data_IF_033504714246
#
_entry.id   IF_033504714246
#
_cell.length_a   1.000
_cell.length_b   1.000
_cell.length_c   1.000
_cell.angle_alpha   90.00
_cell.angle_beta   90.00
_cell.angle_gamma   90.00
#
_symmetry.space_group_name_H-M   'P 1'
#
loop_
_entity.id
_entity.type
_entity.pdbx_description
1 polymer ?
#
# COMPACT_ATOMS: atom_id res chain seq x y z
N UNK A 1 10.01 -1.91 -25.97
CA UNK A 1 9.18 -3.16 -25.21
C UNK A 1 10.03 -2.05 -23.97
N UNK A 2 11.72 -1.97 -22.98
CA UNK A 2 11.39 -1.13 -22.15
C UNK A 2 10.73 0.25 -21.70
N UNK A 3 10.64 1.04 -22.59
CA UNK A 3 9.88 1.85 -21.99
C UNK A 3 8.46 2.13 -21.49
N UNK A 4 7.59 0.73 -21.88
CA UNK A 4 6.32 1.05 -21.79
C UNK A 4 6.89 0.60 -20.11
N UNK A 5 7.00 -0.05 -19.56
CA UNK A 5 7.34 -0.40 -17.84
C UNK A 5 7.72 0.45 -17.04
N UNK A 6 8.39 1.87 -17.42
CA UNK A 6 8.20 2.79 -16.58
C UNK A 6 6.97 3.88 -16.75
N UNK A 7 6.59 4.06 -17.43
CA UNK A 7 4.49 4.42 -17.66
C UNK A 7 3.84 3.38 -16.90
N UNK A 8 3.82 2.26 -17.02
CA UNK A 8 2.96 1.40 -17.12
C UNK A 8 3.20 1.42 -15.35
N UNK A 9 4.47 1.99 -14.62
CA UNK A 9 4.69 1.39 -12.42
C UNK A 9 3.54 2.76 -12.12
N UNK A 10 3.23 3.86 -12.87
CA UNK A 10 2.42 5.15 -11.74
C UNK A 10 0.82 5.40 -12.48
N UNK A 11 0.11 4.36 -13.59
CA UNK A 11 -0.86 5.12 -14.01
C UNK A 11 -1.60 4.25 -14.31
N UNK A 12 -2.54 3.59 -13.30
CA UNK A 12 -3.89 2.84 -13.45
C UNK A 12 -3.73 1.58 -13.69
N UNK A 13 -3.10 0.69 -12.89
CA UNK A 13 -3.26 -0.92 -13.01
C UNK A 13 -4.56 -1.18 -13.32
N UNK A 14 -5.66 -0.70 -13.83
CA UNK A 14 -6.86 -1.04 -13.97
C UNK A 14 -7.25 -1.06 -15.43
N UNK A 15 -6.62 0.04 -16.00
CA UNK A 15 -6.76 0.03 -17.53
C UNK A 15 -5.83 -0.75 -18.09
N UNK A 16 -4.83 -1.08 -17.66
CA UNK A 16 -3.93 -2.32 -18.11
C UNK A 16 -4.24 -3.73 -17.95
N UNK A 17 -5.05 -4.29 -16.93
CA UNK A 17 -5.29 -5.14 -16.62
C UNK A 17 -6.67 -5.19 -17.36
N UNK A 18 -7.15 -4.51 -17.92
CA UNK A 18 -8.57 -5.05 -18.65
C UNK A 18 -8.06 -5.30 -20.38
N UNK A 19 -7.23 -4.23 -20.43
CA UNK A 19 -6.42 -4.48 -22.00
C UNK A 19 -6.01 -6.07 -21.66
N UNK A 20 -5.54 -6.35 -20.76
CA UNK A 20 -4.28 -8.05 -20.65
C UNK A 20 -5.54 -8.95 -20.59
N UNK A 21 -6.76 -8.82 -20.02
CA UNK A 21 -7.69 -9.93 -19.68
C UNK A 21 -8.28 -9.92 -21.39
N UNK A 22 -8.66 -8.89 -22.08
CA UNK A 22 -9.37 -8.97 -23.28
C UNK A 22 -8.18 -9.50 -24.34
N UNK A 23 -6.89 -9.29 -24.44
CA UNK A 23 -5.94 -9.28 -25.47
C UNK A 23 -5.74 -10.56 -25.04
N UNK A 24 -5.74 -11.32 -24.19
CA UNK A 24 -5.33 -12.87 -23.42
C UNK A 24 -6.89 -13.38 -23.71
N UNK A 25 -8.52 -13.38 -23.62
CA UNK A 25 -9.61 -13.63 -24.22
C UNK A 25 -9.42 -13.64 -25.95
N UNK A 26 -8.96 -12.55 -26.37
CA UNK A 26 -8.76 -12.46 -27.68
C UNK A 26 -8.08 -12.80 -28.43
N UNK A 27 -6.99 -13.46 -28.08
CA UNK A 27 -5.73 -14.32 -28.84
C UNK A 27 -4.76 -13.23 -29.68
N UNK A 28 -5.48 -12.11 -29.68
CA UNK A 28 -4.55 -11.02 -30.09
C UNK A 28 -3.38 -10.35 -30.03
N UNK A 29 -2.24 -10.08 -30.68
CA UNK A 29 -1.25 -9.14 -30.32
C UNK A 29 -1.50 -7.71 -29.48
N UNK A 30 -0.95 -7.62 -28.65
CA UNK A 30 -1.63 -5.91 -27.96
C UNK A 30 -1.30 -5.09 -28.51
N UNK A 31 -0.37 -4.51 -29.23
CA UNK A 31 -0.08 -4.13 -30.43
C UNK A 31 -1.29 -3.66 -31.70
N UNK A 32 -1.74 -4.81 -31.92
CA UNK A 32 -2.88 -4.87 -33.22
C UNK A 32 -4.11 -4.60 -32.55
N UNK A 33 -4.37 -4.80 -31.37
CA UNK A 33 -5.55 -4.40 -30.67
C UNK A 33 -5.42 -3.16 -30.71
N UNK A 34 -4.46 -2.47 -30.26
CA UNK A 34 -4.48 -0.68 -30.10
C UNK A 34 -4.40 -0.42 -31.66
N UNK A 35 -3.73 -0.75 -32.62
CA UNK A 35 -3.91 -0.03 -34.29
C UNK A 35 -5.38 -0.03 -34.58
N UNK A 36 -5.87 -0.95 -34.25
CA UNK A 36 -7.52 -1.29 -34.91
C UNK A 36 -8.33 -0.12 -33.91
N UNK A 37 -8.09 -0.33 -32.53
CA UNK A 37 -8.95 0.46 -31.82
C UNK A 37 -8.62 1.93 -32.53
N UNK A 38 -7.59 2.38 -32.45
CA UNK A 38 -7.20 3.51 -32.86
C UNK A 38 -7.68 3.90 -34.28
N UNK A 39 -7.61 3.15 -35.41
CA UNK A 39 -8.23 3.08 -37.10
C UNK A 39 -9.94 3.14 -36.41
N UNK A 40 -10.20 2.49 -35.91
CA UNK A 40 -11.86 2.72 -35.79
C UNK A 40 -12.23 4.17 -35.45
N UNK A 41 -11.44 4.43 -33.82
CA UNK A 41 -11.46 6.33 -33.52
C UNK A 41 -10.98 7.36 -34.51
N UNK A 42 -10.00 6.94 -35.71
CA UNK A 42 -10.20 7.91 -36.40
C UNK A 42 -11.05 7.87 -37.31
N UNK A 43 -11.55 7.06 -37.95
CA UNK A 43 -13.15 6.88 -38.70
C UNK A 43 -14.40 7.47 -38.47
N UNK A 44 -14.35 7.75 -37.02
CA UNK A 44 -15.14 8.21 -36.14
C UNK A 44 -15.05 9.77 -35.95
N UNK A 45 -13.57 10.23 -35.60
CA UNK A 45 -14.04 11.81 -35.41
C UNK A 45 -13.66 11.96 -33.91
N UNK A 46 -14.34 12.96 -34.22
CA UNK A 46 -14.67 13.58 -32.07
C UNK A 46 -15.39 12.20 -31.69
N UNK A 47 -16.47 11.53 -32.41
CA UNK A 47 -17.30 10.45 -31.46
C UNK A 47 -16.27 9.09 -31.30
N UNK A 48 -15.21 9.25 -32.17
CA UNK A 48 -14.22 8.25 -31.81
C UNK A 48 -13.56 8.63 -30.57
N UNK A 49 -13.11 9.92 -30.22
CA UNK A 49 -12.40 10.41 -29.00
C UNK A 49 -13.58 10.07 -27.72
N UNK A 50 -14.61 10.50 -27.88
CA UNK A 50 -15.81 9.92 -26.76
C UNK A 50 -15.68 8.08 -26.59
N UNK A 51 -16.19 7.56 -27.65
CA UNK A 51 -16.24 6.19 -27.19
C UNK A 51 -14.88 5.75 -27.11
N UNK A 52 -13.79 5.90 -27.47
CA UNK A 52 -12.91 5.24 -27.38
C UNK A 52 -12.37 6.02 -25.32
N UNK A 53 -12.94 7.04 -24.95
CA UNK A 53 -12.54 7.53 -23.57
C UNK A 53 -14.25 6.55 -22.51
N UNK A 54 -15.18 6.66 -22.94
CA UNK A 54 -16.31 5.61 -22.63
C UNK A 54 -16.01 4.82 -22.26
N UNK A 55 -15.27 3.52 -22.89
CA UNK A 55 -15.14 2.28 -22.92
C UNK A 55 -14.02 2.13 -22.36
N UNK A 56 -12.84 2.69 -22.14
CA UNK A 56 -11.79 3.20 -21.19
C UNK A 56 -11.27 1.84 -21.30
N UNK A 57 -10.75 1.08 -22.47
CA UNK A 57 -10.07 0.39 -23.25
C UNK A 57 -8.71 0.28 -23.07
N UNK A 58 -8.23 2.01 -24.05
CA UNK A 58 -7.08 2.18 -23.48
C UNK A 58 -7.26 3.63 -22.63
N UNK A 59 -5.99 3.88 -21.95
CA UNK A 59 -5.05 4.47 -20.60
C UNK A 59 -5.77 5.91 -21.38
N UNK A 60 -6.42 6.78 -20.92
CA UNK A 60 -7.46 7.94 -21.28
C UNK A 60 -6.54 9.27 -21.98
N UNK A 61 -5.01 9.38 -21.27
CA UNK A 61 -3.87 10.15 -21.61
C UNK A 61 -3.58 9.71 -23.13
N UNK A 62 -4.01 8.27 -23.57
CA UNK A 62 -3.55 8.13 -25.13
C UNK A 62 -4.21 8.65 -26.12
N UNK A 63 -5.49 7.87 -26.06
CA UNK A 63 -6.91 9.07 -26.52
C UNK A 63 -6.73 10.01 -26.96
N UNK A 64 -6.37 10.93 -25.72
CA UNK A 64 -6.67 12.40 -25.68
C UNK A 64 -5.61 13.14 -26.80
N UNK A 65 -4.81 12.25 -26.58
CA UNK A 65 -3.32 12.71 -27.15
C UNK A 65 -3.34 12.18 -28.72
N UNK A 66 -4.38 11.10 -28.95
CA UNK A 66 -4.83 10.94 -30.11
C UNK A 66 -5.21 12.23 -30.54
N UNK A 67 -6.75 11.97 -30.02
CA UNK A 67 -7.32 13.33 -30.55
C UNK A 67 -6.81 14.60 -31.01
N UNK A 68 -5.21 14.64 -30.39
CA UNK A 68 -4.83 16.31 -30.89
C UNK A 68 -3.78 15.85 -32.11
N UNK A 69 -3.73 14.46 -32.46
CA UNK A 69 -3.14 14.67 -33.59
C UNK A 69 -3.92 14.42 -34.66
N UNK A 70 -5.37 14.08 -34.65
CA UNK A 70 -6.71 14.37 -34.92
C UNK A 70 -6.78 15.58 -35.40
N UNK A 71 -6.63 16.67 -34.45
CA UNK A 71 -6.93 18.05 -34.51
C UNK A 71 -5.35 18.77 -35.68
N UNK A 72 -4.28 18.10 -35.10
CA UNK A 72 -3.34 18.98 -36.35
C UNK A 72 -3.36 18.17 -37.30
N UNK A 73 -3.89 17.06 -37.91
CA UNK A 73 -4.03 16.51 -39.22
C UNK A 73 -5.63 17.48 -39.59
N UNK A 74 -6.37 18.39 -39.43
CA UNK A 74 -7.47 19.00 -39.44
C UNK A 74 -8.91 18.18 -39.52
N UNK A 75 -8.74 16.79 -38.73
CA UNK A 75 -9.68 15.80 -38.52
C UNK A 75 -11.03 16.47 -38.07
N UNK A 76 -10.64 17.13 -37.04
CA UNK A 76 -11.68 17.89 -35.45
C UNK A 76 -11.13 18.96 -35.48
N UNK A 77 -11.87 19.93 -34.79
CA UNK A 77 -11.39 20.99 -34.28
C UNK A 77 -10.73 20.49 -32.84
N UNK A 78 -10.25 21.42 -32.28
CA UNK A 78 -9.66 21.56 -30.95
C UNK A 78 -10.65 21.36 -29.91
N UNK A 79 -11.74 22.09 -30.00
CA UNK A 79 -12.86 22.62 -28.84
C UNK A 79 -13.74 21.18 -28.85
N UNK A 80 -13.83 20.66 -30.30
CA UNK A 80 -14.74 19.36 -30.51
C UNK A 80 -13.56 18.13 -29.82
N UNK A 81 -12.61 17.82 -29.72
CA UNK A 81 -11.56 17.16 -29.08
C UNK A 81 -11.76 16.86 -27.39
N UNK A 82 -11.68 18.24 -26.79
CA UNK A 82 -11.56 18.43 -25.70
C UNK A 82 -13.12 18.30 -25.28
N UNK A 83 -13.93 18.59 -25.97
CA UNK A 83 -15.53 18.80 -25.75
C UNK A 83 -15.96 16.78 -25.62
N UNK A 84 -16.13 16.70 -26.93
CA UNK A 84 -16.50 15.24 -26.78
C UNK A 84 -15.36 14.04 -25.62
N UNK A 85 -13.58 14.38 -25.68
CA UNK A 85 -13.29 14.35 -24.92
C UNK A 85 -13.52 14.12 -22.89
N UNK A 86 -14.31 15.10 -22.67
CA UNK A 86 -14.74 15.55 -21.75
C UNK A 86 -16.01 14.93 -20.99
N UNK A 87 -16.87 14.26 -22.33
CA UNK A 87 -18.70 13.89 -21.67
C UNK A 87 -17.76 12.15 -21.83
N UNK A 88 -17.14 11.57 -23.26
CA UNK A 88 -16.08 10.28 -22.85
C UNK A 88 -15.84 10.08 -21.69
N UNK A 89 -14.73 10.78 -21.06
CA UNK A 89 -14.28 10.65 -19.72
C UNK A 89 -15.25 10.56 -18.39
N UNK A 90 -16.07 11.51 -18.51
CA UNK A 90 -17.02 11.78 -17.38
C UNK A 90 -18.08 10.60 -17.16
N UNK A 91 -18.52 10.37 -18.38
CA UNK A 91 -19.61 8.84 -18.90
C UNK A 91 -19.13 7.61 -18.27
N UNK A 92 -17.22 7.42 -18.90
CA UNK A 92 -16.69 6.47 -17.91
C UNK A 92 -16.86 6.34 -16.44
N UNK A 93 -15.97 7.55 -15.97
CA UNK A 93 -16.22 7.74 -14.41
C UNK A 93 -17.87 7.26 -13.80
N UNK A 94 -18.71 8.10 -14.47
CA UNK A 94 -20.44 7.75 -14.07
C UNK A 94 -20.26 6.14 -14.45
N UNK A 95 -20.03 5.59 -14.75
CA UNK A 95 -20.49 3.85 -14.88
C UNK A 95 -19.49 3.45 -13.63
N UNK A 96 -18.22 3.85 -13.52
CA UNK A 96 -17.56 3.05 -12.42
C UNK A 96 -18.42 3.86 -11.39
N UNK A 97 -19.13 4.82 -11.02
CA UNK A 97 -19.54 5.17 -9.87
C UNK A 97 -20.72 4.69 -9.63
N UNK A 98 -21.31 3.94 -10.43
CA UNK A 98 -22.43 3.26 -10.16
C UNK A 98 -21.89 1.82 -10.18
N UNK A 99 -20.91 1.12 -10.37
CA UNK A 99 -20.50 -0.13 -9.81
C UNK A 99 -19.98 0.08 -8.59
N UNK A 100 -19.80 1.15 -7.71
CA UNK A 100 -19.86 1.67 -6.49
C UNK A 100 -21.00 1.73 -5.31
N UNK A 101 -21.82 2.14 -6.22
CA UNK A 101 -23.17 2.33 -5.67
C UNK A 101 -24.17 1.79 -5.58
N UNK A 102 -24.44 0.41 -6.46
CA UNK A 102 -25.17 -0.44 -6.77
C UNK A 102 -24.81 -1.79 -6.49
N UNK A 103 -23.23 -1.52 -6.20
CA UNK A 103 -22.56 -3.11 -5.81
C UNK A 103 -22.50 -3.14 -4.67
N UNK A 104 -22.20 -2.10 -4.19
CA UNK A 104 -22.08 -1.65 -2.86
C UNK A 104 -20.25 -2.50 -2.31
N UNK A 105 -20.12 -2.25 -0.82
CA UNK A 105 -18.78 -2.95 -0.20
C UNK A 105 -18.93 -4.41 -0.64
N UNK A 106 -20.37 -5.47 -0.45
CA UNK A 106 -19.94 -7.21 -0.44
C UNK A 106 -19.80 -7.39 -2.14
N UNK A 107 -20.07 -6.77 -3.13
CA UNK A 107 -19.80 -6.81 -4.62
C UNK A 107 -18.14 -7.00 -4.79
N UNK A 108 -17.95 -5.63 -4.27
CA UNK A 108 -16.45 -5.07 -4.40
C UNK A 108 -15.31 -5.65 -3.67
N UNK A 109 -15.69 -5.99 -2.34
CA UNK A 109 -15.03 -7.40 -1.41
C UNK A 109 -15.03 -8.60 -2.28
N UNK A 110 -15.61 -9.18 -2.98
CA UNK A 110 -16.18 -10.49 -3.97
C UNK A 110 -15.27 -10.58 -4.87
N UNK A 111 -15.49 -9.14 -5.51
CA UNK A 111 -15.27 -9.14 -7.19
C UNK A 111 -13.63 -8.20 -7.13
N UNK A 112 -13.72 -7.38 -6.27
CA UNK A 112 -12.74 -6.47 -6.56
C UNK A 112 -11.03 -7.36 -6.31
N UNK A 113 -11.31 -8.44 -6.13
CA UNK A 113 -10.03 -9.56 -6.49
C UNK A 113 -9.54 -8.84 -7.97
N UNK A 114 -10.62 -9.04 -8.73
CA UNK A 114 -10.68 -9.45 -10.25
C UNK A 114 -10.03 -7.78 -11.14
N UNK A 115 -10.53 -6.72 -10.10
CA UNK A 115 -10.07 -5.28 -10.73
C UNK A 115 -8.88 -4.60 -9.71
N UNK A 116 -8.42 -5.95 -9.37
CA UNK A 116 -7.04 -5.49 -8.21
C UNK A 116 -7.38 -4.33 -7.10
N UNK A 117 -8.28 -4.49 -7.08
CA UNK A 117 -9.14 -3.16 -6.02
C UNK A 117 -9.03 -4.51 -4.38
N UNK A 118 -7.79 -4.04 -3.42
CA UNK A 118 -7.99 -4.78 -2.26
C UNK A 118 -8.34 -4.16 -1.31
N UNK A 119 -9.11 -5.45 0.33
CA UNK A 119 -9.99 -4.25 0.74
C UNK A 119 -9.32 -3.40 1.45
N UNK A 120 -8.39 -3.16 1.36
CA UNK A 120 -7.19 -1.87 2.23
C UNK A 120 -7.67 -0.46 1.67
N UNK A 121 -7.60 -0.65 0.00
CA UNK A 121 -7.67 0.64 -0.56
C UNK A 121 -9.40 0.94 -0.34
N UNK A 122 -10.27 -0.08 -0.24
CA UNK A 122 -11.30 0.56 0.06
C UNK A 122 -11.99 1.07 1.29
N UNK A 123 -11.00 0.34 2.65
CA UNK A 123 -11.15 1.18 3.36
C UNK A 123 -10.42 2.71 3.52
N UNK A 124 -9.05 2.62 2.98
CA UNK A 124 -8.53 4.20 3.02
C UNK A 124 -9.63 4.95 2.44
N UNK A 125 -10.56 4.74 1.01
CA UNK A 125 -10.95 5.45 0.32
C UNK A 125 -12.06 5.76 0.96
N UNK A 126 -12.54 5.20 1.80
CA UNK A 126 -14.12 5.51 2.63
C UNK A 126 -13.75 6.53 4.03
N UNK A 127 -12.02 6.29 4.19
CA UNK A 127 -12.25 6.98 5.55
C UNK A 127 -11.68 8.15 5.03
N UNK A 128 -10.88 8.13 3.77
CA UNK A 128 -10.72 9.64 3.12
C UNK A 128 -12.15 10.41 2.77
N UNK A 129 -12.78 9.81 1.87
CA UNK A 129 -13.90 10.27 1.67
C UNK A 129 -14.73 10.82 2.78
N UNK A 130 -15.07 9.80 4.25
CA UNK A 130 -15.94 10.41 5.58
C UNK A 130 -14.72 11.70 5.98
N UNK A 131 -13.38 11.98 6.12
CA UNK A 131 -13.16 12.68 6.58
C UNK A 131 -12.98 14.20 5.66
N UNK A 132 -12.63 14.15 4.65
CA UNK A 132 -12.56 15.33 3.70
C UNK A 132 -13.38 15.51 2.63
N UNK A 133 -15.01 15.28 2.85
CA UNK A 133 -16.34 15.18 1.88
C UNK A 133 -16.23 15.30 0.52
N UNK A 134 -17.35 15.29 -0.37
CA UNK A 134 -17.45 15.53 -1.56
C UNK A 134 -16.40 16.77 -2.24
N UNK A 135 -15.76 17.83 -1.55
CA UNK A 135 -14.59 18.27 -2.35
C UNK A 135 -13.41 17.47 -2.33
N UNK A 136 -12.87 16.00 -2.06
CA UNK A 136 -12.12 15.16 -2.07
C UNK A 136 -11.95 14.97 -3.58
N UNK A 137 -13.21 14.30 -4.30
CA UNK A 137 -13.14 13.94 -5.52
C UNK A 137 -12.51 15.01 -6.51
N UNK A 138 -12.55 16.11 -6.48
CA UNK A 138 -11.90 17.24 -7.33
C UNK A 138 -10.64 17.14 -7.07
N UNK A 139 -9.83 16.78 -5.78
CA UNK A 139 -8.47 16.98 -5.68
C UNK A 139 -7.81 15.50 -5.84
N UNK A 140 -8.12 14.69 -5.59
CA UNK A 140 -8.21 12.96 -5.87
C UNK A 140 -7.80 12.91 -7.29
N UNK A 141 -8.53 13.17 -7.90
CA UNK A 141 -8.54 13.23 -9.63
C UNK A 141 -7.31 13.33 -9.97
N UNK A 142 -6.12 14.21 -9.35
CA UNK A 142 -4.80 14.70 -9.97
C UNK A 142 -3.73 13.77 -9.66
N UNK A 143 -4.40 13.02 -8.52
CA UNK A 143 -3.48 11.63 -8.09
C UNK A 143 -3.41 10.25 -8.63
N UNK A 144 -2.69 10.27 -9.80
CA UNK A 144 -2.58 9.61 -10.52
C UNK A 144 -3.06 8.21 -10.16
N UNK A 145 -2.34 7.64 -8.92
CA UNK A 145 -2.97 6.35 -7.86
C UNK A 145 -4.33 6.19 -7.80
N UNK A 146 -5.15 7.22 -6.81
CA UNK A 146 -6.26 7.83 -6.31
C UNK A 146 -7.28 8.45 -7.71
N UNK A 147 -7.06 8.72 -8.44
CA UNK A 147 -7.41 9.44 -9.32
C UNK A 147 -9.26 8.50 -10.21
N UNK A 148 -8.73 6.95 -10.43
CA UNK A 148 -9.79 6.44 -11.10
C UNK A 148 -10.31 5.92 -9.40
N UNK A 149 -9.54 5.30 -8.65
CA UNK A 149 -10.21 4.47 -7.90
C UNK A 149 -11.34 5.75 -6.91
N UNK A 150 -11.49 6.90 -6.93
CA UNK A 150 -11.83 7.37 -6.41
C UNK A 150 -13.53 7.62 -6.54
N UNK A 151 -13.66 7.33 -7.93
CA UNK A 151 -15.26 7.20 -8.13
C UNK A 151 -16.23 5.99 -7.53
N UNK A 152 -15.43 5.22 -6.90
CA UNK A 152 -15.79 3.89 -6.20
C UNK A 152 -16.51 4.18 -5.40
N UNK A 153 -15.12 4.67 -4.00
CA UNK A 153 -15.96 5.73 -2.37
C UNK A 153 -16.79 5.86 -2.68
N UNK A 154 -17.11 6.96 -4.02
CA UNK A 154 -17.89 7.76 -3.87
C UNK A 154 -19.24 7.33 -4.01
N UNK A 155 -18.96 6.26 -4.87
CA UNK A 155 -20.32 5.40 -5.43
C UNK A 155 -20.60 4.60 -3.68
N UNK A 156 -19.91 3.93 -3.32
CA UNK A 156 -20.22 3.55 -1.92
C UNK A 156 -21.00 4.13 -1.06
N UNK A 157 -20.50 5.43 -1.22
CA UNK A 157 -20.99 6.50 -0.17
C UNK A 157 -21.94 7.09 -0.77
N UNK A 158 -22.42 6.80 -1.82
CA UNK A 158 -23.90 7.04 -1.97
C UNK A 158 -24.30 8.52 -2.30
N UNK A 159 -23.07 9.84 -2.66
CA UNK A 159 -22.86 10.84 -2.87
C UNK A 159 -23.87 10.81 -4.32
N UNK A 160 -24.54 12.10 -4.15
CA UNK A 160 -25.48 12.62 -5.17
C UNK A 160 -24.95 12.55 -6.71
N UNK A 161 -25.10 11.98 -7.75
CA UNK A 161 -24.82 11.84 -8.84
C UNK A 161 -24.20 13.32 -9.92
N UNK A 162 -25.66 14.29 -9.39
CA UNK A 162 -25.12 15.74 -10.11
C UNK A 162 -23.78 16.20 -9.53
N UNK A 163 -23.63 16.32 -8.39
CA UNK A 163 -22.27 16.49 -7.61
C UNK A 163 -21.10 15.44 -8.24
N UNK A 164 -20.86 14.34 -8.00
CA UNK A 164 -19.78 13.66 -8.55
C UNK A 164 -19.37 14.29 -10.06
N UNK A 165 -20.84 13.96 -10.66
CA UNK A 165 -20.41 14.59 -12.30
C UNK A 165 -20.13 16.04 -12.32
N UNK A 166 -20.46 16.86 -11.79
CA UNK A 166 -19.75 17.99 -11.77
C UNK A 166 -18.05 18.31 -11.49
N UNK A 167 -18.18 17.71 -10.22
CA UNK A 167 -16.15 17.49 -9.93
C UNK A 167 -15.28 16.75 -10.85
N UNK A 168 -16.21 15.70 -11.46
CA UNK A 168 -15.99 14.85 -12.66
C UNK A 168 -15.25 15.63 -13.68
N UNK A 169 -16.26 16.31 -13.83
CA UNK A 169 -16.32 16.96 -15.69
C UNK A 169 -15.31 18.28 -15.33
N UNK A 170 -15.23 19.24 -14.14
CA UNK A 170 -14.20 20.12 -13.72
C UNK A 170 -12.82 19.74 -13.96
N UNK A 171 -12.90 18.06 -13.38
CA UNK A 171 -11.62 17.71 -12.98
C UNK A 171 -10.79 17.41 -14.65
N UNK A 172 -11.85 16.79 -15.75
CA UNK A 172 -11.44 16.04 -16.97
C UNK A 172 -10.88 17.14 -18.10
N UNK A 173 -11.69 18.17 -17.77
CA UNK A 173 -11.41 19.62 -18.64
C UNK A 173 -10.28 19.58 -18.81
N UNK A 174 -9.24 20.14 -17.74
CA UNK A 174 -8.17 20.60 -17.63
C UNK A 174 -7.09 19.57 -18.43
N UNK A 175 -7.83 18.30 -17.50
CA UNK A 175 -6.89 16.76 -18.32
C UNK A 175 -6.87 16.64 -20.07
N UNK A 176 -8.15 16.96 -20.75
CA UNK A 176 -8.65 16.99 -21.36
C UNK A 176 -7.62 17.98 -22.37
N UNK A 177 -7.49 19.01 -22.07
CA UNK A 177 -7.27 20.16 -22.79
C UNK A 177 -5.66 20.15 -22.66
N UNK A 178 -5.22 19.56 -21.94
CA UNK A 178 -3.36 19.11 -21.37
C UNK A 178 -3.12 18.38 -22.74
N UNK A 179 -3.75 17.24 -22.45
CA UNK A 179 -3.55 15.51 -23.72
C UNK A 179 -3.40 16.11 -25.05
N UNK A 180 -5.16 16.92 -25.61
CA UNK A 180 -5.29 17.17 -26.90
C UNK A 180 -3.92 17.93 -27.19
N UNK A 181 -3.76 19.49 -26.21
CA UNK A 181 -2.27 19.83 -26.61
C UNK A 181 -1.20 19.26 -26.80
N UNK A 182 -0.83 18.27 -26.40
CA UNK A 182 0.10 17.81 -26.36
C UNK A 182 0.21 16.92 -27.75
N UNK A 183 -0.69 16.19 -27.82
CA UNK A 183 -1.30 15.48 -29.30
C UNK A 183 -0.81 16.59 -30.47
N UNK A 184 -1.38 18.03 -30.41
CA UNK A 184 -1.18 19.01 -31.49
C UNK A 184 0.18 18.86 -31.36
N UNK A 185 0.93 19.36 -30.48
CA UNK A 185 2.60 19.30 -30.51
C UNK A 185 3.23 18.27 -30.90
N UNK A 186 2.77 17.37 -30.60
CA UNK A 186 3.42 16.00 -31.18
C UNK A 186 3.34 15.90 -32.52
N UNK A 187 2.43 16.43 -33.27
CA UNK A 187 1.92 16.49 -34.69
C UNK A 187 2.85 17.63 -35.24
N UNK A 188 3.04 18.68 -34.91
CA UNK A 188 3.80 19.53 -35.60
C UNK A 188 5.10 19.33 -35.59
N UNK A 189 5.54 18.52 -34.21
CA UNK A 189 7.07 18.24 -34.22
C UNK A 189 7.70 16.72 -35.13
N UNK A 190 6.27 16.05 -35.75
CA UNK A 190 6.61 15.28 -36.63
C UNK A 190 7.39 14.28 -35.94
N UNK A 191 6.91 14.04 -34.81
CA UNK A 191 7.68 12.81 -33.89
C UNK A 191 6.63 11.46 -33.80
N UNK A 192 7.11 10.26 -33.85
CA UNK A 192 6.21 9.00 -33.45
C UNK A 192 5.14 9.06 -32.34
N UNK A 193 4.45 8.59 -32.45
CA UNK A 193 3.57 8.32 -30.36
C UNK A 193 4.63 7.52 -29.35
N UNK A 194 4.96 6.82 -29.92
CA UNK A 194 6.31 6.35 -29.55
C UNK A 194 7.29 7.15 -28.51
N UNK A 195 7.18 8.74 -29.08
CA UNK A 195 8.26 9.63 -28.83
C UNK A 195 7.71 10.70 -27.44
N UNK A 196 5.95 10.75 -27.44
CA UNK A 196 5.65 10.76 -26.79
C UNK A 196 5.79 11.23 -25.14
N UNK A 197 6.59 10.35 -24.58
CA UNK A 197 7.32 10.44 -23.31
C UNK A 197 7.96 11.88 -22.89
N UNK A 198 9.30 11.82 -23.70
CA UNK A 198 9.44 13.10 -23.95
C UNK A 198 9.07 14.28 -24.32
N UNK A 199 7.91 14.50 -24.67
CA UNK A 199 7.68 15.46 -24.89
C UNK A 199 6.22 15.98 -24.21
N UNK A 200 6.01 14.76 -23.10
CA UNK A 200 4.84 14.88 -22.33
C UNK A 200 5.79 15.29 -20.87
N UNK A 201 6.91 14.71 -20.66
CA UNK A 201 7.53 14.67 -19.16
C UNK A 201 7.67 16.39 -18.83
N UNK A 202 7.68 17.50 -19.69
CA UNK A 202 8.16 18.96 -19.11
C UNK A 202 6.85 19.55 -19.39
N UNK A 203 5.39 19.01 -19.52
CA UNK A 203 4.73 19.70 -19.37
C UNK A 203 3.71 18.93 -17.97
N UNK A 204 3.88 17.64 -18.24
CA UNK A 204 2.98 16.56 -16.89
C UNK A 204 3.58 16.87 -15.47
N UNK A 205 4.72 17.27 -15.43
CA UNK A 205 5.54 17.77 -14.37
C UNK A 205 4.86 18.67 -13.56
N UNK A 206 4.76 20.09 -14.14
CA UNK A 206 4.22 21.17 -13.43
C UNK A 206 2.86 21.39 -13.74
N UNK A 207 1.96 20.41 -14.21
CA UNK A 207 0.76 19.87 -13.69
C UNK A 207 0.42 19.28 -13.08
N UNK A 208 0.94 18.22 -12.57
CA UNK A 208 1.22 17.44 -10.82
C UNK A 208 1.41 18.31 -10.37
N UNK A 209 2.38 19.16 -10.08
CA UNK A 209 2.74 20.07 -9.45
C UNK A 209 1.82 21.13 -9.04
N UNK A 210 1.26 21.77 -9.84
CA UNK A 210 -0.26 23.01 -9.51
C UNK A 210 -1.09 21.85 -8.88
N UNK A 211 -1.61 20.98 -9.32
CA UNK A 211 -2.24 20.29 -8.82
C UNK A 211 -2.74 19.45 -7.39
N UNK A 212 -0.84 19.13 -7.18
CA UNK A 212 -1.25 19.22 -5.89
C UNK A 212 -0.86 20.45 -4.89
N UNK A 213 -0.17 21.37 -5.41
CA UNK A 213 -0.61 22.80 -4.91
C UNK A 213 -1.83 23.01 -3.96
N UNK A 214 -2.86 23.14 -5.42
CA UNK A 214 -4.34 23.41 -5.26
C UNK A 214 -5.12 22.61 -4.09
N UNK A 215 -4.68 21.34 -4.63
CA UNK A 215 -5.55 20.47 -3.49
C UNK A 215 -4.88 20.52 -1.99
N UNK A 216 -3.40 20.89 -1.60
CA UNK A 216 -2.72 21.83 -0.24
C UNK A 216 -3.61 22.90 0.20
N UNK A 217 -3.77 23.66 -0.97
CA UNK A 217 -4.34 24.84 -0.48
C UNK A 217 -5.72 25.00 -0.14
N UNK A 218 -6.55 24.00 -0.83
CA UNK A 218 -8.10 23.92 -0.50
C UNK A 218 -7.71 23.32 0.67
N UNK A 219 -7.26 22.18 1.19
CA UNK A 219 -7.26 21.32 2.33
C UNK A 219 -6.98 22.12 3.67
N UNK A 220 -5.91 23.27 3.37
CA UNK A 220 -5.65 24.54 4.09
C UNK A 220 -6.96 25.13 4.32
N UNK A 221 -7.44 25.66 3.59
CA UNK A 221 -8.66 26.71 3.51
C UNK A 221 -9.87 26.29 4.53
N UNK A 222 -10.08 24.22 4.05
CA UNK A 222 -10.92 24.14 4.72
C UNK A 222 -10.78 23.72 6.13
N UNK A 223 -8.97 23.32 6.69
CA UNK A 223 -8.91 23.47 8.26
C UNK A 223 -9.18 24.98 8.69
N UNK A 224 -9.16 26.05 8.13
CA UNK A 224 -8.94 27.46 8.55
C UNK A 224 -10.18 27.88 8.82
N UNK A 225 -11.08 27.99 8.02
CA UNK A 225 -12.56 28.07 8.13
C UNK A 225 -13.24 26.90 9.26
N UNK A 226 -12.97 26.00 9.33
CA UNK A 226 -13.60 24.81 10.56
C UNK A 226 -13.05 25.26 11.69
N UNK A 227 -11.82 25.99 11.62
CA UNK A 227 -11.54 26.91 13.44
C UNK A 227 -12.07 27.81 13.20
N UNK A 228 -12.88 28.50 12.19
CA UNK A 228 -13.57 29.76 12.54
C UNK A 228 -14.66 30.14 12.77
N UNK A 229 -15.17 28.82 12.54
CA UNK A 229 -16.62 28.19 12.87
C UNK A 229 -16.75 27.98 14.30
N UNK A 230 -15.32 27.46 14.94
CA UNK A 230 -15.84 26.76 16.26
C UNK A 230 -15.38 28.21 17.14
N UNK A 231 -14.74 28.55 16.60
CA UNK A 231 -14.36 30.43 17.57
C UNK A 231 -15.24 30.95 17.82
N UNK A 232 -16.41 31.28 16.80
CA UNK A 232 -17.19 32.22 16.47
C UNK A 232 -18.89 31.51 17.86
N UNK A 233 -18.45 30.44 18.14
CA UNK A 233 -19.34 29.65 18.96
C UNK A 233 -19.04 30.25 20.15
N UNK A 234 -18.00 30.10 20.88
CA UNK A 234 -17.30 30.72 21.91
C UNK A 234 -17.56 32.26 22.31
N UNK A 235 -17.85 33.03 21.42
CA UNK A 235 -17.52 34.29 21.92
C UNK A 235 -19.27 34.97 21.55
N UNK A 236 -20.39 33.74 21.96
CA UNK A 236 -21.57 34.32 21.96
C UNK A 236 -21.67 33.49 22.93
N UNK A 237 -20.75 32.75 23.80
CA UNK A 237 -21.44 32.26 25.01
C UNK A 237 -20.50 32.63 26.50
N UNK A 238 -19.90 33.71 26.63
CA UNK A 238 -18.91 34.30 27.06
C UNK A 238 -19.64 35.40 28.11
N UNK A 239 -20.75 36.13 27.08
CA UNK A 239 -21.22 37.67 27.72
C UNK A 239 -22.00 37.09 28.57
N UNK A 240 -22.77 35.88 29.08
CA UNK A 240 -23.65 35.56 29.80
C UNK A 240 -23.88 35.44 30.97
N UNK A 241 -22.01 35.15 31.91
CA UNK A 241 -21.77 34.09 32.95
C UNK A 241 -21.18 35.13 33.68
N UNK A 242 -20.97 36.71 33.81
CA UNK A 242 -20.78 37.78 34.61
C UNK A 242 -21.23 38.20 35.58
N UNK A 243 -22.59 37.65 36.20
CA UNK A 243 -23.11 38.67 37.18
C UNK A 243 -23.62 37.23 38.13
N UNK A 244 -22.65 37.26 39.36
CA UNK A 244 -23.37 36.81 40.39
C UNK A 244 -22.34 37.05 41.57
N UNK A 245 -22.47 37.27 43.01
CA UNK A 245 -21.67 36.96 44.07
C UNK A 245 -21.55 35.96 44.94
N UNK A 246 -20.34 35.60 45.46
CA UNK A 246 -20.08 34.44 46.30
C UNK A 246 -20.23 35.18 48.24
N UNK A 247 -20.81 34.29 48.78
CA UNK A 247 -20.19 33.84 49.87
C UNK A 247 -19.76 32.38 50.17
N UNK A 248 -18.63 32.40 51.42
CA UNK A 248 -18.29 32.46 52.21
C UNK A 248 -17.63 31.44 52.84
N UNK A 249 -16.75 31.89 54.12
CA UNK A 249 -15.42 30.86 54.68
C UNK A 249 -15.64 29.74 55.62
N UNK A 250 -14.86 28.71 55.50
CA UNK A 250 -14.21 28.14 56.59
C UNK A 250 -13.14 27.48 56.67
N UNK A 251 -12.46 27.25 57.68
CA UNK A 251 -11.20 25.95 57.58
C UNK A 251 -11.89 24.89 58.15
N UNK A 252 -11.30 23.84 58.64
CA UNK A 252 -10.08 23.63 59.28
C UNK A 252 -9.97 21.64 59.18
N UNK A 253 -8.50 21.86 59.69
CA UNK A 253 -7.40 20.59 59.99
C UNK A 253 -7.78 18.99 59.70
N UNK A 254 -6.19 18.66 59.21
CA UNK A 254 -6.06 17.14 59.83
C UNK A 254 -5.62 17.04 61.21
N UNK A 255 -5.35 15.54 61.73
CA UNK A 255 -4.82 14.65 61.13
C UNK A 255 -5.16 13.54 61.52
N UNK A 256 -4.85 12.07 61.25
CA UNK A 256 -4.85 10.84 62.03
C UNK A 256 -4.45 9.50 61.27
N UNK A 257 -2.70 9.37 62.10
CA UNK A 257 -2.44 8.33 61.47
C UNK A 257 -3.19 6.94 61.75
N UNK A 258 -2.53 5.77 61.05
CA UNK A 258 -2.42 4.04 61.57
C UNK A 258 -1.60 2.81 60.86
N UNK A 259 -0.43 2.87 61.19
CA UNK A 259 0.40 1.48 60.92
C UNK A 259 -0.01 0.32 60.39
N UNK A 260 0.45 -0.68 60.00
CA UNK A 260 0.46 -1.87 60.00
C UNK A 260 1.29 -2.48 58.77
N UNK A 261 2.43 -3.39 59.72
CA UNK A 261 3.82 -4.44 59.29
C UNK A 261 3.27 -5.54 58.98
N UNK A 262 3.90 -6.32 58.27
CA UNK A 262 4.01 -7.69 58.23
C UNK A 262 5.29 -7.97 56.89
N UNK A 263 5.84 -8.70 57.13
CA UNK A 263 7.42 -9.22 56.44
C UNK A 263 7.06 -10.69 55.80
N UNK A 264 8.38 -10.92 55.06
CA UNK A 264 8.97 -11.80 54.51
C UNK A 264 8.43 -13.42 53.93
N UNK A 265 9.42 -13.94 52.65
CA UNK A 265 9.75 -14.98 52.43
C UNK A 265 8.72 -15.54 51.30
N UNK A 266 8.82 -15.84 50.29
CA UNK A 266 9.07 -17.31 49.51
C UNK A 266 9.70 -16.85 48.16
N UNK A 267 11.00 -17.18 48.08
CA UNK A 267 11.51 -17.27 46.52
C UNK A 267 11.05 -19.37 46.99
N UNK A 268 11.38 -19.29 45.22
CA UNK A 268 11.48 -20.84 45.39
C UNK A 268 10.10 -21.88 44.94
N UNK A 269 9.99 -21.68 43.14
CA UNK A 269 9.48 -22.80 43.04
C UNK A 269 8.68 -22.83 41.22
N UNK A 270 10.09 -22.54 40.68
CA UNK A 270 10.13 -22.35 38.94
C UNK A 270 10.95 -22.99 38.46
N UNK A 271 11.65 -24.44 38.85
CA UNK A 271 11.57 -25.56 38.30
C UNK A 271 11.20 -26.57 38.17
N UNK A 272 10.70 -27.40 36.98
CA UNK A 272 9.74 -28.32 37.07
C UNK A 272 9.28 -28.77 36.00
N UNK A 273 8.68 -27.85 34.56
CA UNK A 273 7.89 -28.29 34.06
C UNK A 273 8.59 -28.23 32.48
N UNK A 274 9.79 -27.80 32.48
CA UNK A 274 10.10 -27.75 30.88
C UNK A 274 11.13 -28.56 30.76
N UNK A 275 11.42 -29.89 31.15
CA UNK A 275 11.98 -31.17 30.77
C UNK A 275 10.89 -32.61 30.57
N UNK A 276 9.77 -32.12 29.17
CA UNK A 276 9.77 -33.91 28.81
C UNK A 276 9.00 -33.48 27.84
N UNK A 277 9.28 -32.70 26.62
CA UNK A 277 9.14 -33.43 24.95
C UNK A 277 10.26 -33.16 23.89
N UNK A 278 11.62 -33.55 24.30
CA UNK A 278 12.69 -33.94 23.41
C UNK A 278 12.11 -35.36 22.93
N UNK A 279 12.18 -35.78 22.05
CA UNK A 279 12.56 -36.99 21.50
C UNK A 279 12.00 -36.52 19.64
N UNK A 280 12.72 -36.73 18.81
CA UNK A 280 12.92 -36.95 17.06
C UNK A 280 12.47 -35.65 16.69
N UNK A 281 13.42 -34.83 15.99
CA UNK A 281 13.57 -34.01 14.49
C UNK A 281 15.36 -34.08 14.67
N UNK A 282 15.69 -34.06 12.87
CA UNK A 282 17.06 -34.57 12.30
C UNK A 282 18.76 -33.66 12.86
N UNK A 283 19.10 -34.11 12.58
CA UNK A 283 20.89 -33.63 12.78
C UNK A 283 21.28 -32.28 12.27
N UNK A 284 20.32 -31.22 11.45
CA UNK A 284 20.94 -30.34 11.21
C UNK A 284 20.56 -29.46 12.35
N UNK A 285 19.99 -29.18 13.09
CA UNK A 285 19.28 -28.28 13.97
C UNK A 285 20.02 -27.83 15.51
N UNK A 286 21.34 -28.20 15.44
CA UNK A 286 22.33 -28.07 16.60
C UNK A 286 23.07 -27.11 16.72
N UNK A 287 23.00 -25.98 15.83
CA UNK A 287 23.76 -25.34 15.05
C UNK A 287 23.13 -23.71 15.92
N UNK A 288 22.06 -23.56 16.34
CA UNK A 288 21.28 -22.60 16.78
C UNK A 288 21.50 -22.44 18.31
N UNK A 289 21.75 -23.65 18.92
CA UNK A 289 21.92 -23.58 20.14
C UNK A 289 22.97 -22.90 21.07
N UNK A 290 23.93 -22.48 20.35
CA UNK A 290 24.82 -22.09 20.36
C UNK A 290 25.03 -20.52 20.79
N UNK A 291 23.74 -19.99 20.24
CA UNK A 291 23.68 -18.50 20.82
C UNK A 291 24.33 -17.70 22.11
N UNK A 292 23.99 -18.34 23.04
CA UNK A 292 24.25 -18.35 24.60
C UNK A 292 22.43 -17.87 25.09
N UNK A 293 22.88 -17.95 26.50
CA UNK A 293 21.64 -17.78 27.15
C UNK A 293 20.52 -16.63 27.19
N UNK A 294 21.06 -15.47 26.15
CA UNK A 294 20.35 -14.22 26.30
C UNK A 294 19.33 -14.75 25.26
N UNK A 295 19.40 -15.41 24.14
CA UNK A 295 19.21 -15.53 23.15
C UNK A 295 17.68 -16.93 22.97
N UNK A 296 16.69 -16.68 22.72
CA UNK A 296 15.28 -17.69 22.76
C UNK A 296 15.10 -18.34 21.59
N UNK A 297 14.96 -19.03 21.27
CA UNK A 297 14.74 -20.06 19.98
C UNK A 297 13.37 -20.43 20.07
N UNK A 298 12.58 -20.50 18.91
CA UNK A 298 11.43 -21.80 19.00
C UNK A 298 11.91 -21.75 17.72
N UNK A 299 11.05 -23.41 17.29
CA UNK A 299 10.65 -24.11 16.36
C UNK A 299 9.45 -24.06 15.90
N UNK A 300 9.12 -23.37 14.27
CA UNK A 300 7.78 -24.14 13.91
C UNK A 300 6.69 -23.05 14.86
N UNK A 301 6.91 -22.00 14.90
CA UNK A 301 6.21 -20.74 15.86
C UNK A 301 4.72 -20.40 14.56
N UNK A 302 3.82 -20.65 14.86
CA UNK A 302 2.49 -19.84 14.45
C UNK A 302 2.29 -18.61 14.49
N UNK A 303 2.28 -17.49 14.43
CA UNK A 303 2.38 -16.54 14.45
C UNK A 303 1.14 -15.47 13.89
N UNK A 304 0.12 -15.15 14.85
CA UNK A 304 -0.86 -14.45 14.09
C UNK A 304 -1.19 -12.84 14.38
N UNK A 305 -1.11 -11.91 13.29
CA UNK A 305 -1.29 -11.05 13.67
C UNK A 305 -2.10 -10.41 12.46
N UNK A 306 -3.18 -9.82 13.28
CA UNK A 306 -4.89 -9.43 13.35
C UNK A 306 -5.76 -10.33 12.23
N UNK A 307 -6.16 -10.48 11.60
CA UNK A 307 -7.25 -12.20 10.18
C UNK A 307 -5.82 -12.56 9.64
N UNK A 308 -4.11 -12.72 9.91
CA UNK A 308 -3.37 -13.48 9.39
C UNK A 308 -2.41 -14.15 9.69
N UNK A 309 -2.57 -15.40 9.59
CA UNK A 309 -1.47 -16.52 10.40
C UNK A 309 -0.40 -16.75 9.71
N UNK A 310 0.65 -17.48 9.87
CA UNK A 310 1.33 -17.61 9.37
C UNK A 310 2.88 -18.80 10.08
N UNK A 311 3.07 -19.51 9.93
CA UNK A 311 4.41 -20.49 10.29
C UNK A 311 5.84 -19.93 9.75
N UNK A 312 6.18 -19.38 11.29
CA UNK A 312 7.64 -19.41 10.79
C UNK A 312 8.74 -20.36 11.04
N UNK A 313 9.36 -20.90 10.17
CA UNK A 313 10.12 -22.10 10.52
C UNK A 313 11.02 -22.23 11.49
N UNK A 314 11.51 -21.23 12.05
CA UNK A 314 12.49 -20.91 13.23
C UNK A 314 12.50 -19.21 13.51
N UNK A 315 12.46 -19.13 14.80
CA UNK A 315 12.16 -17.55 15.67
C UNK A 315 13.13 -17.70 16.49
N UNK A 316 14.47 -16.47 16.45
CA UNK A 316 15.40 -16.22 17.58
C UNK A 316 14.97 -14.85 17.88
N UNK A 317 14.50 -14.16 19.41
CA UNK A 317 14.73 -13.65 19.95
C UNK A 317 15.81 -13.38 20.88
N UNK A 318 16.51 -11.99 20.85
CA UNK A 318 17.59 -11.62 21.48
C UNK A 318 17.59 -10.32 22.18
N UNK A 319 18.56 -9.78 22.26
CA UNK A 319 19.13 -8.51 22.80
C UNK A 319 19.08 -7.59 21.63
N UNK A 320 20.08 -8.40 20.39
CA UNK A 320 19.87 -7.85 19.20
C UNK A 320 18.68 -7.72 17.67
N UNK A 321 17.17 -7.94 18.76
CA UNK A 321 16.16 -7.97 17.72
C UNK A 321 15.56 -9.48 17.73
N UNK A 322 14.45 -9.83 16.58
CA UNK A 322 13.73 -10.52 16.18
C UNK A 322 14.43 -11.03 14.82
N UNK A 323 14.63 -12.55 14.85
CA UNK A 323 15.38 -12.92 13.94
C UNK A 323 14.03 -14.04 12.86
N UNK A 324 14.01 -14.26 11.86
CA UNK A 324 12.93 -14.79 11.44
C UNK A 324 13.77 -15.57 10.57
N UNK A 325 13.82 -17.12 10.50
CA UNK A 325 14.60 -17.89 9.77
C UNK A 325 13.88 -18.80 8.78
N UNK A 326 13.71 -18.49 7.35
CA UNK A 326 13.27 -19.33 6.64
C UNK A 326 14.46 -20.58 6.04
N UNK A 327 14.14 -21.48 6.32
CA UNK A 327 15.52 -22.63 5.90
C UNK A 327 15.15 -23.51 5.31
N UNK A 328 16.15 -24.21 4.40
CA UNK A 328 16.53 -24.68 2.90
C UNK A 328 18.03 -25.16 2.92
N UNK A 329 17.40 -26.72 2.66
CA UNK A 329 18.27 -27.96 2.79
C UNK A 329 18.98 -27.90 0.88
N UNK A 330 19.68 -26.31 0.15
CA UNK A 330 19.65 -27.09 -0.98
C UNK A 330 21.06 -27.33 -1.04
N UNK A 331 21.50 -28.34 -1.72
CA UNK A 331 22.90 -28.99 -2.19
C UNK A 331 23.83 -28.54 -3.33
N UNK A 332 22.93 -27.22 -3.70
CA UNK A 332 23.76 -27.19 -5.06
C UNK A 332 23.87 -25.54 -5.26
N UNK A 333 24.35 -24.90 -5.97
CA UNK A 333 24.51 -23.36 -6.92
C UNK A 333 23.33 -22.67 -6.79
N UNK A 334 22.82 -21.49 -5.88
CA UNK A 334 21.97 -21.06 -5.68
C UNK A 334 22.56 -19.61 -5.89
N UNK A 335 21.77 -18.88 -7.14
CA UNK A 335 21.92 -17.36 -7.57
C UNK A 335 20.21 -16.62 -6.78
N UNK A 336 20.82 -15.92 -5.98
CA UNK A 336 20.27 -14.83 -5.22
C UNK A 336 20.02 -13.48 -6.11
N UNK A 337 18.28 -13.43 -6.49
CA UNK A 337 18.07 -12.57 -7.54
C UNK A 337 16.93 -11.55 -6.67
N UNK A 338 16.52 -10.20 -7.25
CA UNK A 338 15.82 -9.60 -6.99
C UNK A 338 14.26 -9.82 -6.61
N UNK A 339 13.85 -11.06 -7.48
CA UNK A 339 12.47 -12.00 -7.69
C UNK A 339 12.71 -12.50 -6.72
N UNK A 340 13.51 -14.07 -6.04
CA UNK A 340 13.57 -14.79 -5.67
C UNK A 340 15.48 -15.86 -6.07
N UNK A 341 15.14 -16.62 -5.64
CA UNK A 341 16.07 -18.20 -5.51
C UNK A 341 16.06 -18.92 -7.05
N UNK A 342 17.34 -18.62 -8.03
CA UNK A 342 16.99 -19.80 -8.68
C UNK A 342 18.25 -20.63 -8.45
N UNK A 343 17.98 -22.22 -8.43
CA UNK A 343 18.40 -23.72 -8.33
C UNK A 343 19.26 -24.12 -9.49
N UNK A 344 20.84 -24.55 -9.29
CA UNK A 344 21.42 -25.02 -10.05
C UNK A 344 21.37 -24.46 -11.54
N UNK A 345 21.86 -25.68 -12.25
CA UNK A 345 21.99 -25.68 -13.76
C UNK A 345 20.54 -25.34 -14.39
N UNK A 346 19.28 -26.04 -13.89
CA UNK A 346 18.07 -25.83 -14.68
C UNK A 346 16.91 -24.87 -14.45
N UNK A 347 17.86 -23.81 -13.84
CA UNK A 347 17.43 -22.19 -13.85
C UNK A 347 16.04 -22.63 -12.87
N UNK A 348 15.95 -23.72 -12.03
CA UNK A 348 14.30 -23.55 -10.80
C UNK A 348 14.44 -22.30 -10.10
N UNK A 349 13.12 -21.79 -10.30
CA UNK A 349 12.56 -20.53 -9.92
C UNK A 349 12.17 -21.05 -8.30
N UNK A 350 12.68 -20.37 -7.56
CA UNK A 350 11.78 -20.47 -6.15
C UNK A 350 11.96 -19.06 -5.20
N UNK A 351 10.41 -19.26 -5.02
CA UNK A 351 9.82 -17.91 -4.73
C UNK A 351 10.25 -17.88 -2.84
N UNK A 352 11.49 -17.06 -2.65
CA UNK A 352 11.74 -17.04 -1.22
C UNK A 352 11.74 -15.73 -0.36
N UNK A 353 11.26 -14.88 -1.31
CA UNK A 353 11.25 -13.67 -0.98
C UNK A 353 9.72 -13.57 -0.42
N UNK A 354 8.62 -13.71 -0.76
CA UNK A 354 7.26 -13.70 -0.55
C UNK A 354 6.78 -14.12 0.50
N UNK A 355 7.73 -15.48 1.34
CA UNK A 355 7.17 -15.76 2.78
C UNK A 355 8.31 -15.23 4.05
N UNK A 356 9.17 -14.58 3.48
CA UNK A 356 10.44 -13.61 4.25
C UNK A 356 9.39 -12.28 4.87
N UNK A 357 8.72 -11.88 3.39
CA UNK A 357 8.17 -10.40 3.40
C UNK A 357 6.69 -11.03 4.39
N UNK A 358 6.02 -11.99 4.41
CA UNK A 358 5.08 -12.09 5.08
C UNK A 358 5.31 -12.27 6.58
N UNK A 359 6.20 -13.01 6.90
CA UNK A 359 6.78 -13.38 8.45
C UNK A 359 7.29 -11.81 8.92
N UNK A 360 8.20 -10.98 8.18
CA UNK A 360 7.81 -9.63 8.61
C UNK A 360 6.77 -8.44 9.18
N UNK A 361 6.41 -8.74 8.20
CA UNK A 361 4.80 -7.81 8.18
C UNK A 361 4.01 -8.07 9.60
N UNK A 362 3.85 -9.89 9.52
CA UNK A 362 3.00 -10.01 10.71
C UNK A 362 3.68 -9.98 12.27
N UNK A 363 4.73 -10.34 12.19
CA UNK A 363 6.09 -10.03 13.16
C UNK A 363 5.58 -8.11 13.66
N UNK A 364 6.10 -7.61 12.77
CA UNK A 364 5.94 -5.93 13.04
C UNK A 364 4.66 -5.80 13.74
N UNK A 365 3.39 -6.34 12.64
CA UNK A 365 2.01 -5.93 13.14
C UNK A 365 2.17 -6.16 14.53
N UNK A 366 2.20 -7.29 15.06
CA UNK A 366 1.77 -7.75 16.13
C UNK A 366 2.61 -7.25 16.99
N UNK A 367 3.78 -6.67 17.34
CA UNK A 367 4.44 -5.35 17.97
C UNK A 367 4.09 -4.58 18.31
N UNK A 368 3.63 -3.69 16.67
CA UNK A 368 3.01 -2.36 16.96
C UNK A 368 1.04 -2.58 17.75
N UNK A 369 0.89 -3.24 17.26
CA UNK A 369 -0.25 -3.38 18.13
C UNK A 369 -0.42 -4.02 19.76
N UNK A 370 0.76 -4.38 20.24
CA UNK A 370 1.29 -4.31 21.85
C UNK A 370 2.14 -3.21 21.99
N UNK A 371 2.22 -2.30 21.38
CA UNK A 371 3.49 -0.95 21.34
C UNK A 371 4.83 -1.48 21.90
N UNK A 372 5.49 -2.52 21.68
CA UNK A 372 6.88 -2.51 21.39
C UNK A 372 7.67 -2.65 20.15
N UNK A 373 8.99 -1.83 20.55
CA UNK A 373 9.75 -1.77 19.37
C UNK A 373 11.01 -2.84 19.08
N UNK A 374 10.94 -3.85 18.00
CA UNK A 374 12.24 -4.16 18.19
C UNK A 374 12.64 -3.91 16.56
N UNK A 375 13.48 -4.40 16.18
CA UNK A 375 14.13 -4.58 14.85
C UNK A 375 13.92 -6.08 14.64
N UNK A 376 13.37 -6.42 13.65
CA UNK A 376 12.72 -7.78 12.65
C UNK A 376 13.54 -7.73 11.88
N UNK A 377 14.30 -8.75 11.49
CA UNK A 377 15.12 -9.20 10.55
C UNK A 377 15.02 -10.78 9.81
N UNK A 378 14.48 -10.73 8.44
CA UNK A 378 14.45 -11.77 7.70
C UNK A 378 15.80 -12.21 7.71
N UNK A 379 15.60 -13.73 7.73
CA UNK A 379 16.92 -14.46 7.24
C UNK A 379 17.14 -15.56 6.59
N UNK A 380 17.26 -15.70 5.20
CA UNK A 380 17.37 -17.29 4.47
C UNK A 380 18.56 -18.06 4.82
N UNK A 381 18.14 -18.93 5.60
CA UNK A 381 19.19 -19.73 6.22
C UNK A 381 19.04 -21.31 5.34
N UNK A 382 20.81 -21.20 4.50
CA UNK A 382 20.53 -22.70 4.10
C UNK A 382 21.59 -23.44 5.23
N UNK A 383 20.88 -24.71 5.37
CA UNK A 383 21.03 -25.25 6.63
C UNK A 383 22.63 -26.69 5.80
N UNK A 384 22.69 -27.33 4.16
CA UNK A 384 23.11 -27.80 3.68
C UNK A 384 24.93 -27.36 4.22
N UNK A 385 25.90 -27.48 4.51
CA UNK A 385 27.49 -26.95 4.41
C UNK A 385 27.83 -26.72 2.57
N UNK A 386 27.11 -27.75 1.88
CA UNK A 386 27.87 -27.41 0.44
C UNK A 386 26.86 -26.44 -0.27
N UNK A 387 26.08 -26.00 0.18
CA UNK A 387 25.26 -25.41 -0.17
C UNK A 387 26.07 -23.65 -0.91
N UNK A 388 26.10 -23.34 -2.18
CA UNK A 388 26.62 -22.15 -2.49
C UNK A 388 25.96 -21.17 -2.55
N UNK A 389 26.03 -20.34 -2.03
CA UNK A 389 25.00 -18.68 -2.44
C UNK A 389 25.63 -17.73 -2.90
N UNK A 390 25.49 -17.33 -4.38
CA UNK A 390 25.74 -16.27 -4.90
C UNK A 390 24.98 -15.23 -5.03
N UNK A 391 25.25 -14.02 -5.11
CA UNK A 391 24.39 -12.84 -5.26
C UNK A 391 23.72 -12.39 -3.92
N UNK A 392 22.66 -11.43 -3.91
CA UNK A 392 22.09 -10.77 -2.77
C UNK A 392 20.82 -10.58 -2.92
N UNK A 393 19.58 -11.12 -1.65
CA UNK A 393 18.40 -10.38 -2.13
C UNK A 393 18.59 -9.04 -1.64
N UNK A 394 17.30 -8.08 -2.03
CA UNK A 394 17.12 -6.79 -2.06
C UNK A 394 17.05 -5.59 -0.36
N UNK A 395 16.43 -6.76 0.21
CA UNK A 395 15.39 -6.98 1.89
C UNK A 395 15.98 -7.47 2.90
N UNK A 396 16.60 -8.62 2.60
CA UNK A 396 17.10 -9.70 2.98
C UNK A 396 18.60 -10.33 3.43
N UNK A 397 18.71 -10.62 4.23
CA UNK A 397 20.43 -11.29 4.40
C UNK A 397 19.95 -13.26 3.82
N UNK A 398 20.67 -13.50 3.74
CA UNK A 398 21.07 -14.81 3.00
C UNK A 398 22.10 -15.26 3.66
N UNK A 399 22.38 -16.84 4.60
CA UNK A 399 23.43 -16.74 4.88
C UNK A 399 23.63 -18.25 5.29
N UNK A 400 25.12 -19.19 5.33
CA UNK A 400 25.09 -20.33 4.86
C UNK A 400 25.05 -20.72 6.27
N UNK A 401 24.93 -22.17 6.57
CA UNK A 401 25.22 -22.81 8.22
C UNK A 401 25.76 -22.33 8.72
N UNK A 402 27.22 -22.51 8.89
CA UNK A 402 28.21 -22.04 9.75
C UNK A 402 28.02 -20.35 9.79
N UNK A 403 27.57 -19.46 9.15
CA UNK A 403 27.70 -18.21 9.21
C UNK A 403 26.81 -17.64 10.11
N UNK A 404 25.46 -18.36 11.00
CA UNK A 404 23.91 -18.02 10.94
C UNK A 404 24.73 -17.11 12.66
N UNK A 405 25.14 -17.54 13.57
CA UNK A 405 25.67 -17.63 14.95
C UNK A 405 26.23 -16.22 14.41
N UNK A 406 27.54 -15.76 13.71
CA UNK A 406 27.95 -14.71 14.01
C UNK A 406 27.37 -13.74 13.29
N UNK A 407 26.35 -14.00 12.35
CA UNK A 407 25.58 -12.50 11.66
C UNK A 407 24.62 -12.29 13.09
N UNK A 408 23.91 -13.24 13.87
CA UNK A 408 23.16 -12.87 14.62
C UNK A 408 23.82 -11.96 15.85
N UNK A 409 24.83 -12.64 16.36
CA UNK A 409 25.47 -11.83 17.29
C UNK A 409 26.16 -10.27 16.43
N UNK A 410 26.75 -10.40 15.28
CA UNK A 410 27.21 -9.58 14.98
C UNK A 410 26.47 -8.46 14.57
N UNK A 411 24.95 -8.69 14.28
CA UNK A 411 23.94 -7.68 14.21
C UNK A 411 23.61 -6.40 14.80
N UNK A 412 24.02 -5.44 14.31
CA UNK A 412 23.80 -3.84 14.96
C UNK A 412 22.35 -3.26 15.17
N UNK A 413 21.45 -3.50 16.23
CA UNK A 413 20.16 -3.22 16.44
C UNK A 413 20.18 -1.95 16.66
N UNK A 414 18.88 -1.25 15.87
CA UNK A 414 18.93 0.21 16.05
C UNK A 414 18.68 0.51 18.00
N UNK A 415 18.40 -0.04 18.61
CA UNK A 415 18.19 -0.18 19.31
C UNK A 415 18.09 -1.65 20.72
N UNK A 416 18.74 -2.17 21.41
CA UNK A 416 18.68 -3.59 22.21
C UNK A 416 17.62 -3.19 23.06
N UNK A 417 17.61 -5.05 22.89
CA UNK A 417 16.05 -5.04 23.59
C UNK A 417 16.88 -5.25 25.16
N UNK A 418 16.53 -5.43 26.39
CA UNK A 418 16.38 -5.71 28.01
C UNK A 418 15.53 -7.19 27.81
N UNK A 419 16.14 -7.63 29.03
CA UNK A 419 15.48 -8.57 29.05
C UNK A 419 13.95 -8.98 29.77
N UNK A 420 13.51 -7.16 29.88
CA UNK A 420 11.88 -7.33 30.03
C UNK A 420 11.42 -7.08 29.42
N UNK A 421 12.28 -6.21 28.25
CA UNK A 421 11.76 -6.14 26.65
C UNK A 421 11.30 -8.04 26.18
N UNK A 422 12.24 -8.44 25.90
CA UNK A 422 12.45 -10.04 25.63
C UNK A 422 11.05 -10.82 25.98
N UNK A 423 11.24 -10.79 27.66
CA UNK A 423 10.00 -11.17 28.20
C UNK A 423 8.40 -10.84 27.98
N UNK A 424 8.55 -9.98 27.37
CA UNK A 424 7.39 -9.20 26.68
C UNK A 424 6.76 -9.44 25.50
N UNK A 425 7.74 -9.10 24.61
CA UNK A 425 7.72 -9.36 23.47
C UNK A 425 7.56 -11.48 22.86
N UNK A 426 8.17 -12.10 23.86
CA UNK A 426 7.91 -13.57 23.86
C UNK A 426 6.64 -13.87 24.22
N UNK A 427 6.02 -13.52 25.42
CA UNK A 427 4.67 -13.49 25.95
C UNK A 427 3.64 -13.23 24.55
N UNK A 428 3.42 -11.63 24.16
CA UNK A 428 2.93 -11.36 22.94
C UNK A 428 2.72 -12.32 21.50
N UNK A 429 3.81 -13.14 21.30
CA UNK A 429 4.31 -14.30 20.30
C UNK A 429 3.70 -15.53 20.62
N UNK A 430 3.67 -15.92 21.51
CA UNK A 430 3.08 -16.87 22.16
C UNK A 430 1.28 -16.67 23.01
N UNK A 431 1.16 -16.07 23.42
CA UNK A 431 -0.94 -15.68 23.35
C UNK A 431 -1.48 -15.51 21.86
N UNK A 432 -0.57 -14.82 20.85
CA UNK A 432 -0.98 -15.60 19.60
C UNK A 432 -1.15 -16.63 19.12
N UNK A 433 -0.85 -17.79 20.08
CA UNK A 433 -0.56 -19.21 19.57
C UNK A 433 -2.18 -19.50 20.16
N UNK A 434 -2.74 -19.13 20.99
CA UNK A 434 -3.32 -19.33 22.48
C UNK A 434 -5.05 -18.69 21.70
N UNK A 435 -5.46 -18.19 20.47
CA UNK A 435 -6.55 -17.56 20.62
C UNK A 435 -7.30 -18.32 19.33
N UNK A 436 -7.07 -19.43 19.02
CA UNK A 436 -7.59 -20.00 17.79
C UNK A 436 -8.90 -21.27 18.67
#
# INVERSE_FOLDING_TARGET
>A
MYFLSEWYGCLSLFDVCILQIFARESGLQMSELINELLQIMTSMGYWGIMIGLMIEVIPSEIVLAYGGLLVYRGDVTFAEAVIFGTIGGTIAQIFVYWIGRYGGRPFLEKYGKFLLINKKHIDVAEAWFNRYGTGVIFTARFIPVVRHAISIPAGIAKMPLSRFALYTTLAVIPWSILFVFLGVKLGELGKSFEQIGDIAGPYVQPFIWISVILTLLYIIYKIVRKRQSGANSELSGNVGAAFSPKPGTTEDKAPGTAQGKAQDKTRDTAQGTTQKMVRDIPQGTVLINGLGEEYLVFNSQSITGGSSTQVVDQLVIGPNGIFHLLTKDWSEEIRLTPKGARLGTVDRYEDVTGPLYRNEYVLKKQLRSNRLEADVVGLLWCVNPDCRLEGKLPAFAAVKAEQILDFIRGYKPKKRLSSDQIGQIVRVIEEGHGAS
#
